data_IF_157594725641
#
_entry.id   IF_157594725641
#
_cell.length_a   1.000
_cell.length_b   1.000
_cell.length_c   1.000
_cell.angle_alpha   90.00
_cell.angle_beta   90.00
_cell.angle_gamma   90.00
#
_symmetry.space_group_name_H-M   'P 1'
#
loop_
_entity.id
_entity.type
_entity.pdbx_description
1 polymer ?
#
# COMPACT_ATOMS: atom_id res chain seq x y z
N UNK A 1 5.18 32.31 8.80
CA UNK A 1 3.57 31.97 7.61
C UNK A 1 4.79 31.01 6.59
N UNK A 2 3.93 29.55 6.12
CA UNK A 2 4.36 28.90 5.16
C UNK A 2 4.50 29.65 3.98
N UNK A 3 5.52 29.73 2.81
CA UNK A 3 4.85 30.33 1.72
C UNK A 3 5.01 28.70 0.35
N UNK A 4 4.08 29.13 0.01
CA UNK A 4 3.88 28.06 -1.09
C UNK A 4 4.54 27.97 -2.08
N UNK A 5 5.31 27.25 -2.50
CA UNK A 5 6.28 27.16 -3.86
C UNK A 5 5.31 27.44 -5.31
N UNK A 6 5.89 27.70 -6.48
CA UNK A 6 5.06 27.53 -7.42
C UNK A 6 5.76 26.66 -8.02
N UNK A 7 7.25 27.15 -7.82
CA UNK A 7 8.06 25.90 -9.23
C UNK A 7 9.72 25.68 -8.85
N UNK A 8 10.25 24.53 -8.93
CA UNK A 8 11.61 24.56 -8.47
C UNK A 8 12.36 24.32 -10.01
N UNK A 9 13.28 24.91 -10.07
CA UNK A 9 14.16 24.59 -12.06
C UNK A 9 15.63 24.24 -11.36
N UNK A 10 16.57 23.67 -12.12
CA UNK A 10 17.80 23.65 -11.91
C UNK A 10 18.66 24.45 -12.57
N UNK A 11 19.62 25.02 -12.16
CA UNK A 11 20.32 26.12 -12.95
C UNK A 11 22.03 25.65 -13.19
N UNK A 12 22.79 26.09 -14.07
CA UNK A 12 23.71 25.79 -14.77
C UNK A 12 24.75 25.63 -13.63
N UNK A 13 24.93 26.14 -12.31
CA UNK A 13 25.50 25.64 -11.78
C UNK A 13 25.29 24.86 -10.71
N UNK A 14 25.14 23.74 -11.03
CA UNK A 14 24.47 23.09 -9.83
C UNK A 14 23.73 23.02 -8.87
N UNK A 15 22.87 24.59 -9.21
CA UNK A 15 22.34 25.31 -8.12
C UNK A 15 20.81 24.89 -8.09
N UNK A 16 20.03 25.44 -7.38
CA UNK A 16 18.33 25.34 -8.02
C UNK A 16 17.90 26.62 -7.76
N UNK A 17 16.85 26.76 -8.52
CA UNK A 17 15.74 28.14 -8.55
C UNK A 17 14.64 27.58 -7.74
N UNK A 18 13.96 28.17 -6.80
CA UNK A 18 12.87 28.24 -6.30
C UNK A 18 11.80 29.35 -6.53
N UNK A 19 11.04 29.09 -7.39
CA UNK A 19 10.25 30.00 -7.30
C UNK A 19 8.53 29.91 -6.27
N UNK A 20 8.59 31.03 -5.36
CA UNK A 20 7.26 31.07 -4.54
C UNK A 20 5.92 31.80 -5.24
N UNK A 21 4.98 31.32 -4.44
CA UNK A 21 3.21 31.41 -5.16
C UNK A 21 3.65 33.72 -5.08
N UNK A 22 4.21 33.70 -4.29
CA UNK A 22 4.47 35.28 -4.19
C UNK A 22 5.09 36.09 -4.88
N UNK A 23 5.92 35.68 -6.05
CA UNK A 23 6.78 35.98 -7.20
C UNK A 23 8.32 35.76 -6.54
N UNK A 24 7.90 35.93 -5.27
CA UNK A 24 9.90 35.60 -4.71
C UNK A 24 10.31 34.52 -5.55
N UNK A 25 11.84 34.70 -5.61
CA UNK A 25 12.79 33.61 -6.45
C UNK A 25 13.89 33.54 -5.38
N UNK A 26 14.42 32.29 -4.78
CA UNK A 26 15.46 32.11 -4.36
C UNK A 26 16.25 30.63 -5.05
N UNK A 27 17.74 31.00 -4.83
CA UNK A 27 18.42 30.16 -4.88
C UNK A 27 19.19 29.60 -3.75
N UNK A 28 19.37 28.15 -4.28
CA UNK A 28 20.04 26.80 -3.22
C UNK A 28 20.82 26.16 -3.64
N UNK A 29 22.21 26.00 -3.22
CA UNK A 29 22.69 24.71 -3.64
C UNK A 29 22.70 23.32 -3.42
N UNK A 30 21.66 23.41 -2.58
CA UNK A 30 20.85 21.51 -2.04
C UNK A 30 19.63 22.31 -1.62
N UNK A 31 18.81 21.42 -2.27
CA UNK A 31 17.10 21.23 -1.66
C UNK A 31 16.60 19.91 -1.56
N UNK A 32 15.73 19.60 -0.13
CA UNK A 32 15.28 18.55 -0.13
C UNK A 32 13.58 18.83 -0.08
N UNK A 33 13.22 17.52 -0.87
CA UNK A 33 11.38 17.49 -1.10
C UNK A 33 11.12 16.43 0.21
N UNK A 34 10.31 17.54 1.46
CA UNK A 34 9.66 16.81 2.70
C UNK A 34 7.86 17.16 2.09
N UNK A 35 7.78 16.79 1.18
CA UNK A 35 6.08 16.98 0.37
C UNK A 35 5.37 16.06 0.61
N UNK A 36 5.39 14.97 0.98
CA UNK A 36 4.70 13.89 1.27
C UNK A 36 3.72 13.29 0.03
N UNK A 37 2.54 13.16 -0.20
CA UNK A 37 2.33 12.43 -1.24
C UNK A 37 1.83 13.68 -2.09
N UNK A 38 2.21 15.46 -2.04
CA UNK A 38 1.87 16.37 -2.78
C UNK A 38 2.19 16.17 -4.60
N UNK A 39 1.50 16.34 -5.01
CA UNK A 39 1.55 16.20 -6.64
C UNK A 39 2.35 17.10 -7.47
N UNK A 40 2.43 17.89 -6.74
CA UNK A 40 2.73 19.49 -7.28
C UNK A 40 4.61 18.97 -7.09
N UNK A 41 5.19 18.49 -6.09
CA UNK A 41 6.48 18.30 -6.14
C UNK A 41 6.89 17.14 -6.94
N UNK A 42 6.46 15.66 -7.10
CA UNK A 42 6.05 14.68 -8.31
C UNK A 42 6.23 15.78 -9.50
N UNK A 43 6.02 16.88 -9.88
CA UNK A 43 6.34 17.53 -11.15
C UNK A 43 7.41 17.81 -11.20
N UNK A 44 8.04 18.14 -10.31
CA UNK A 44 8.97 19.09 -10.07
C UNK A 44 10.34 18.14 -10.17
N UNK A 45 10.20 17.15 -9.08
CA UNK A 45 11.13 15.76 -9.46
C UNK A 45 11.19 15.12 -11.06
N UNK A 46 10.12 15.17 -11.39
CA UNK A 46 10.07 14.69 -13.10
C UNK A 46 10.76 15.62 -13.76
N UNK A 47 10.60 16.97 -13.42
CA UNK A 47 11.22 17.61 -14.52
C UNK A 47 12.83 18.25 -14.12
N UNK A 48 12.99 17.33 -12.97
CA UNK A 48 14.35 17.31 -12.29
C UNK A 48 15.31 16.50 -13.02
N UNK A 49 14.19 15.31 -14.11
CA UNK A 49 14.91 14.18 -14.38
C UNK A 49 14.44 13.08 -13.67
N UNK A 50 14.00 12.83 -12.29
CA UNK A 50 14.05 11.89 -11.36
C UNK A 50 12.57 11.17 -12.27
N UNK A 51 12.77 9.41 -12.24
CA UNK A 51 11.77 8.77 -12.36
C UNK A 51 10.58 8.76 -10.93
N UNK A 52 9.00 9.04 -11.38
CA UNK A 52 8.38 8.37 -10.22
C UNK A 52 7.60 7.24 -10.62
N UNK A 53 7.67 6.03 -9.46
CA UNK A 53 6.95 4.79 -9.51
C UNK A 53 5.51 4.85 -9.14
N UNK A 54 4.51 4.76 -10.40
CA UNK A 54 3.29 4.92 -9.89
C UNK A 54 2.59 4.33 -8.55
N UNK A 55 1.93 5.22 -7.80
CA UNK A 55 1.79 5.27 -6.33
C UNK A 55 0.54 3.78 -6.48
N UNK A 56 0.65 2.85 -5.24
CA UNK A 56 -0.21 2.01 -5.32
C UNK A 56 -0.34 2.50 -4.09
N UNK A 57 -2.10 2.02 -3.49
CA UNK A 57 -2.77 1.72 -1.99
C UNK A 57 -1.64 1.20 -1.14
N UNK A 58 -1.54 1.67 0.11
CA UNK A 58 -0.86 0.46 1.18
C UNK A 58 -1.55 0.79 2.30
N UNK A 59 -1.52 0.39 3.24
CA UNK A 59 -1.82 0.70 4.66
C UNK A 59 -3.90 0.76 4.50
N UNK A 60 -4.35 -0.51 4.02
CA UNK A 60 -5.53 -0.25 4.24
C UNK A 60 -6.50 -1.49 4.45
N UNK A 61 -7.21 -1.65 4.96
CA UNK A 61 -8.32 -2.96 5.31
C UNK A 61 -8.88 -3.78 4.50
N UNK A 62 -8.84 -4.79 4.95
CA UNK A 62 -9.45 -6.23 3.33
C UNK A 62 -10.83 -5.99 3.36
N UNK A 63 -11.89 -6.16 2.36
CA UNK A 63 -13.26 -6.46 1.99
C UNK A 63 -13.26 -7.69 2.21
N UNK A 64 -14.05 -7.93 3.08
CA UNK A 64 -14.14 -9.79 2.99
C UNK A 64 -15.75 -10.10 2.87
N UNK A 65 -16.35 -10.79 1.76
CA UNK A 65 -17.26 -11.69 1.31
C UNK A 65 -17.18 -12.97 2.03
N UNK A 66 -17.57 -13.59 3.04
CA UNK A 66 -17.36 -14.89 3.85
C UNK A 66 -18.22 -14.93 5.03
N UNK A 67 -19.35 -15.87 4.88
CA UNK A 67 -20.59 -15.65 5.59
C UNK A 67 -20.09 -16.32 7.33
N UNK A 68 -18.55 -16.80 7.54
CA UNK A 68 -17.88 -16.72 9.01
C UNK A 68 -17.88 -15.74 9.39
N UNK A 69 -17.93 -14.41 8.77
CA UNK A 69 -17.49 -13.11 9.53
C UNK A 69 -18.88 -12.76 9.91
N UNK A 70 -20.04 -12.93 9.07
CA UNK A 70 -21.47 -12.45 9.47
C UNK A 70 -21.65 -12.32 11.24
N UNK A 71 -21.92 -11.11 11.19
CA UNK A 71 -22.65 -10.49 13.03
C UNK A 71 -20.96 -10.72 13.59
N UNK A 72 -20.00 -10.97 13.20
CA UNK A 72 -18.43 -11.03 13.99
C UNK A 72 -18.15 -9.24 14.15
N UNK A 73 -19.17 -8.53 13.52
CA UNK A 73 -18.35 -7.07 13.31
C UNK A 73 -18.31 -6.44 14.63
N UNK A 74 -17.06 -5.91 14.80
CA UNK A 74 -16.28 -5.07 16.55
C UNK A 74 -15.76 -6.58 16.72
N UNK A 75 -15.74 -7.91 16.88
CA UNK A 75 -14.74 -8.19 17.14
C UNK A 75 -13.41 -8.35 17.34
N UNK A 76 -12.62 -8.24 18.58
CA UNK A 76 -11.21 -8.01 18.43
C UNK A 76 -10.48 -8.92 18.78
N UNK A 77 -9.21 -9.34 17.88
CA UNK A 77 -8.44 -10.73 18.44
C UNK A 77 -7.02 -9.91 18.95
N UNK A 78 -6.39 -10.20 20.08
CA UNK A 78 -5.57 -9.16 20.21
C UNK A 78 -3.73 -9.95 19.59
N UNK A 79 -3.86 -11.20 19.33
CA UNK A 79 -2.96 -12.27 18.92
C UNK A 79 -3.42 -13.02 17.77
N UNK A 80 -3.40 -12.50 16.09
CA UNK A 80 -3.54 -13.21 14.91
C UNK A 80 -2.32 -13.43 14.18
N UNK A 81 -2.16 -14.72 13.40
CA UNK A 81 -1.36 -14.59 12.07
C UNK A 81 -2.21 -14.83 10.98
N UNK A 82 -2.18 -13.41 10.09
CA UNK A 82 -2.83 -13.10 8.65
C UNK A 82 -1.78 -13.67 7.97
N UNK A 83 -2.10 -14.50 6.41
CA UNK A 83 -1.44 -14.33 5.43
C UNK A 83 -2.47 -14.55 3.93
N UNK A 84 -1.08 -13.53 3.22
CA UNK A 84 -1.47 -13.82 1.70
C UNK A 84 -0.66 -14.91 1.35
N UNK A 85 -1.24 -16.07 1.23
CA UNK A 85 -0.76 -17.36 1.02
C UNK A 85 0.01 -17.36 -0.43
N UNK A 86 -0.46 -16.92 -1.43
CA UNK A 86 -0.05 -16.97 -2.92
C UNK A 86 1.29 -15.66 -2.99
N UNK A 87 1.44 -14.87 -1.85
CA UNK A 87 2.45 -14.34 -1.96
C UNK A 87 3.79 -14.62 -0.71
N UNK A 88 3.87 -15.99 0.01
CA UNK A 88 4.23 -15.49 1.15
C UNK A 88 4.41 -15.34 1.84
N UNK A 89 3.62 -13.84 2.08
CA UNK A 89 3.70 -12.78 2.90
C UNK A 89 2.94 -13.10 4.35
N UNK A 90 3.35 -13.05 5.32
CA UNK A 90 2.77 -13.28 6.85
C UNK A 90 2.54 -12.16 7.55
N UNK A 91 1.90 -11.89 8.90
CA UNK A 91 2.39 -10.68 9.10
C UNK A 91 1.52 -11.52 11.16
N UNK A 92 1.96 -11.05 11.85
CA UNK A 92 0.97 -11.29 13.21
C UNK A 92 0.61 -9.86 13.93
N UNK A 93 -0.20 -9.98 13.94
CA UNK A 93 -0.54 -8.62 15.06
C UNK A 93 -2.12 -8.64 15.36
N UNK A 94 -2.78 -7.73 16.20
CA UNK A 94 -3.92 -7.70 16.44
C UNK A 94 -5.11 -7.38 15.23
N UNK A 95 -6.32 -8.14 14.90
CA UNK A 95 -6.95 -7.84 14.11
C UNK A 95 -8.47 -7.75 14.20
N UNK A 96 -9.18 -6.70 13.88
CA UNK A 96 -10.55 -5.93 14.07
C UNK A 96 -11.32 -6.90 13.01
N UNK A 97 -12.56 -7.45 13.09
CA UNK A 97 -13.45 -7.87 12.26
C UNK A 97 -14.54 -6.51 11.93
N UNK A 98 -14.81 -6.49 10.62
CA UNK A 98 -15.70 -5.13 10.82
C UNK A 98 -17.05 -5.94 9.92
N UNK A 99 -17.81 -4.61 9.52
CA UNK A 99 -19.07 -5.01 9.26
C UNK A 99 -19.00 -5.13 7.50
N UNK A 100 -17.62 -5.06 7.04
CA UNK A 100 -17.47 -5.37 5.55
C UNK A 100 -16.03 -6.04 5.29
N UNK A 101 -15.40 -6.86 6.25
CA UNK A 101 -14.54 -7.54 6.11
C UNK A 101 -13.84 -7.39 7.62
N UNK A 102 -11.82 -6.88 7.71
CA UNK A 102 -11.13 -7.09 8.50
C UNK A 102 -9.94 -5.89 8.39
N UNK A 103 -9.33 -5.21 9.41
CA UNK A 103 -9.05 -4.51 9.92
C UNK A 103 -7.66 -4.77 11.26
N UNK A 104 -7.20 -3.62 11.51
CA UNK A 104 -6.00 -4.07 12.86
C UNK A 104 -5.17 -4.07 12.07
N UNK A 105 -3.56 -3.65 13.17
CA UNK A 105 -2.81 -3.81 12.71
C UNK A 105 -1.78 -4.93 11.51
N UNK A 106 -2.06 -5.66 11.77
CA UNK A 106 -2.17 -7.68 11.13
C UNK A 106 -2.19 -7.16 10.12
N UNK A 107 -3.93 -6.84 9.72
CA UNK A 107 -4.27 -6.65 8.24
C UNK A 107 -3.54 -5.51 7.45
N UNK A 108 -3.24 -3.86 8.67
CA UNK A 108 -2.85 -2.86 7.61
C UNK A 108 -1.29 -3.36 7.17
N UNK A 109 -0.73 -3.80 8.12
CA UNK A 109 1.12 -4.13 7.66
C UNK A 109 0.83 -4.99 6.73
N UNK A 110 -0.07 -5.92 6.52
CA UNK A 110 -0.18 -7.04 5.52
C UNK A 110 0.02 -6.27 4.05
N UNK A 111 -1.06 -5.39 3.85
CA UNK A 111 -1.26 -4.99 2.86
C UNK A 111 -0.42 -3.90 2.34
N UNK A 112 0.30 -3.30 3.39
CA UNK A 112 1.44 -2.19 2.84
C UNK A 112 2.66 -3.22 2.10
N UNK A 113 3.04 -4.79 2.92
CA UNK A 113 3.73 -5.16 2.13
C UNK A 113 3.64 -6.55 0.88
N UNK A 114 2.22 -6.37 0.88
CA UNK A 114 1.74 -6.93 -0.13
C UNK A 114 0.93 -5.71 -1.13
N UNK A 115 1.46 -4.77 -1.19
CA UNK A 115 0.87 -2.92 -1.99
C UNK A 115 0.69 -3.69 -3.51
N UNK A 116 2.06 -4.02 -4.17
CA UNK A 116 2.08 -4.25 -5.34
C UNK A 116 1.83 -5.55 -6.00
N UNK A 117 1.54 -6.83 -5.32
CA UNK A 117 0.87 -8.02 -5.28
C UNK A 117 -0.16 -7.92 -5.86
N UNK A 118 -0.88 -7.26 -4.45
CA UNK A 118 -2.41 -6.92 -4.38
C UNK A 118 -2.36 -6.42 -5.55
N UNK A 119 -2.23 -5.08 -5.81
CA UNK A 119 -2.72 -4.30 -7.11
C UNK A 119 -2.69 -5.00 -8.48
N UNK A 120 -1.86 -5.91 -8.86
CA UNK A 120 -1.28 -6.33 -9.76
C UNK A 120 -2.56 -7.67 -9.89
N UNK A 121 -2.94 -7.96 -8.98
CA UNK A 121 -4.19 -9.06 -8.94
C UNK A 121 -5.61 -8.67 -8.60
N UNK A 122 -5.38 -7.17 -9.17
CA UNK A 122 -7.02 -6.91 -9.08
C UNK A 122 -7.68 -6.52 -7.50
N UNK A 123 -6.79 -6.82 -6.16
CA UNK A 123 -6.97 -7.16 -4.65
C UNK A 123 -8.04 -8.60 -4.98
N UNK A 124 -7.95 -9.09 -5.54
CA UNK A 124 -8.99 -10.25 -5.82
C UNK A 124 -7.30 -11.73 -5.17
N UNK A 125 -7.14 -11.99 -4.28
CA UNK A 125 -6.21 -13.38 -3.74
C UNK A 125 -7.00 -13.84 -2.49
N UNK A 126 -6.35 -14.49 -1.29
CA UNK A 126 -6.73 -15.75 -0.60
C UNK A 126 -5.95 -15.12 0.74
N UNK A 127 -6.73 -14.57 1.80
CA UNK A 127 -5.92 -14.35 3.05
C UNK A 127 -6.45 -15.93 3.97
N UNK A 128 -5.65 -16.07 4.57
CA UNK A 128 -5.76 -17.09 6.04
C UNK A 128 -5.32 -16.04 7.08
N UNK A 129 -6.43 -16.79 8.09
CA UNK A 129 -6.13 -16.30 9.47
C UNK A 129 -6.44 -17.41 10.06
N UNK A 130 -5.03 -17.26 11.10
CA UNK A 130 -4.66 -17.99 12.18
C UNK A 130 -4.91 -17.11 13.06
N UNK A 131 -6.34 -17.68 14.17
CA UNK A 131 -6.66 -17.19 15.45
C UNK A 131 -6.17 -17.09 16.95
N UNK A 132 -4.99 -18.36 16.76
CA UNK A 132 -4.92 -18.86 17.75
C UNK A 132 -3.36 -19.32 17.10
N UNK A 133 -2.45 -18.35 17.26
CA UNK A 133 -0.93 -18.83 16.61
C UNK A 133 0.27 -19.13 17.77
N UNK A 134 0.65 -20.45 17.06
CA UNK A 134 1.62 -20.64 18.20
C UNK A 134 1.04 -21.73 18.94
N UNK A 135 -0.25 -22.33 19.19
CA UNK A 135 -0.61 -23.64 19.94
C UNK A 135 -0.57 -24.61 19.09
N UNK A 136 0.72 -25.95 19.44
CA UNK A 136 0.19 -27.10 18.68
C UNK A 136 -0.43 -28.28 19.17
N UNK A 137 -0.79 -29.22 18.14
CA UNK A 137 -2.08 -29.79 18.12
C UNK A 137 -2.40 -30.55 19.04
N UNK A 138 -1.08 -30.82 20.05
CA UNK A 138 -1.58 -32.42 20.94
C UNK A 138 -2.17 -31.63 22.30
N UNK A 139 -1.96 -30.19 22.76
CA UNK A 139 -2.43 -29.89 24.24
C UNK A 139 -3.70 -29.22 24.22
N UNK A 140 -4.52 -29.45 23.23
CA UNK A 140 -5.84 -29.04 23.24
C UNK A 140 -6.74 -30.01 22.59
N UNK A 141 -7.87 -30.54 23.89
CA UNK A 141 -8.49 -31.54 23.18
C UNK A 141 -9.56 -31.24 22.16
N UNK A 142 -9.70 -32.26 21.18
CA UNK A 142 -11.37 -32.69 20.45
C UNK A 142 -12.07 -31.59 20.14
N UNK A 143 -12.00 -30.26 20.06
CA UNK A 143 -12.41 -29.39 19.53
C UNK A 143 -12.64 -28.71 18.28
N UNK A 144 -12.75 -29.08 16.80
CA UNK A 144 -12.79 -27.92 15.92
C UNK A 144 -12.16 -27.14 15.84
N UNK A 145 -10.89 -26.79 15.74
CA UNK A 145 -10.41 -25.37 15.73
C UNK A 145 -10.47 -24.72 14.86
N UNK A 146 -11.16 -23.49 14.81
CA UNK A 146 -11.54 -22.49 13.76
C UNK A 146 -10.56 -22.59 12.67
N UNK A 147 -11.34 -22.90 11.22
CA UNK A 147 -11.48 -22.93 10.04
C UNK A 147 -10.29 -21.85 9.40
N UNK A 148 -9.24 -22.29 9.08
CA UNK A 148 -8.70 -21.66 7.78
C UNK A 148 -9.92 -21.04 6.38
N UNK A 149 -10.11 -19.35 7.16
CA UNK A 149 -10.73 -18.96 5.89
C UNK A 149 -9.70 -18.28 4.60
N UNK A 150 -10.35 -19.55 4.29
CA UNK A 150 -10.02 -19.00 2.32
C UNK A 150 -10.85 -17.91 1.90
N UNK A 151 -10.19 -16.98 2.22
CA UNK A 151 -11.20 -15.34 1.39
C UNK A 151 -11.10 -14.93 0.75
N UNK A 152 -11.61 -15.46 -0.58
CA UNK A 152 -11.86 -14.49 -1.78
C UNK A 152 -11.93 -12.78 -1.29
N UNK A 153 -10.97 -12.25 -1.61
CA UNK A 153 -11.71 -10.87 -1.66
C UNK A 153 -11.71 -10.47 -2.87
N UNK A 154 -13.25 -9.66 -2.67
CA UNK A 154 -13.63 -8.60 -3.71
C UNK A 154 -13.42 -7.43 -3.27
N UNK A 155 -12.56 -6.44 -3.77
CA UNK A 155 -12.60 -4.81 -4.32
C UNK A 155 -12.53 -4.35 -2.60
N UNK A 156 -11.40 -3.92 -2.06
CA UNK A 156 -11.36 -2.71 -1.28
C UNK A 156 -12.13 -1.53 -2.35
N UNK A 157 -13.23 -1.30 -1.75
CA UNK A 157 -13.91 -0.17 -2.16
C UNK A 157 -13.06 0.82 -1.33
N UNK A 158 -11.61 1.46 -2.48
CA UNK A 158 -10.75 2.74 -2.29
C UNK A 158 -11.70 3.87 -2.66
N UNK A 159 -12.90 4.43 -2.19
CA UNK A 159 -13.67 5.87 -1.72
C UNK A 159 -12.24 6.85 -1.31
N UNK A 160 -11.63 6.79 -2.80
CA UNK A 160 -10.71 8.30 -3.29
C UNK A 160 -10.48 7.52 -4.82
N UNK A 161 -11.40 8.03 -5.98
CA UNK A 161 -10.71 8.51 -7.14
C UNK A 161 -11.47 7.53 -7.67
N UNK A 162 -12.21 6.90 -8.42
CA UNK A 162 -12.22 6.99 -9.79
C UNK A 162 -11.88 8.10 -10.68
N UNK A 163 -11.99 8.88 -10.57
CA UNK A 163 -11.12 10.18 -11.27
C UNK A 163 -9.41 10.82 -11.04
N UNK A 164 -8.67 9.71 -10.76
CA UNK A 164 -7.27 9.95 -10.79
C UNK A 164 -6.59 9.38 -11.64
N UNK A 165 -7.03 8.46 -12.43
CA UNK A 165 -6.35 7.29 -13.44
C UNK A 165 -6.90 8.01 -14.66
N UNK A 166 -6.26 8.49 -15.32
CA UNK A 166 -6.62 8.73 -17.39
C UNK A 166 -6.53 7.13 -17.67
N UNK A 167 -7.68 6.86 -18.19
CA UNK A 167 -7.65 5.56 -18.60
C UNK A 167 -6.93 5.40 -20.06
N UNK A 168 -5.95 4.11 -20.11
CA UNK A 168 -4.92 3.69 -21.25
C UNK A 168 -3.93 3.52 -20.26
N UNK A 169 -3.25 2.96 -19.54
CA UNK A 169 -2.68 1.71 -20.97
C UNK A 169 -2.93 0.29 -20.40
N UNK A 170 -3.20 -0.56 -20.98
CA UNK A 170 -3.55 -1.62 -20.82
C UNK A 170 -2.51 -2.09 -21.66
N UNK A 171 -1.78 -3.69 -20.77
CA UNK A 171 -1.23 -4.87 -21.81
C UNK A 171 -0.12 -4.99 -22.30
N UNK A 172 0.89 -3.30 -22.36
CA UNK A 172 2.24 -3.79 -23.02
C UNK A 172 3.62 -3.83 -21.97
N UNK A 173 3.48 -3.57 -20.89
CA UNK A 173 4.90 -3.18 -20.17
C UNK A 173 4.94 -4.04 -19.50
N UNK A 174 4.30 -5.28 -19.10
CA UNK A 174 4.70 -6.29 -18.58
C UNK A 174 6.09 -7.26 -18.57
N UNK A 175 6.18 -6.98 -20.26
CA UNK A 175 7.61 -7.92 -20.50
C UNK A 175 8.77 -7.15 -20.53
N UNK A 176 8.68 -6.19 -19.72
CA UNK A 176 10.29 -5.27 -19.70
C UNK A 176 10.71 -5.35 -18.76
N UNK A 177 10.27 -5.67 -17.67
CA UNK A 177 10.54 -6.11 -16.43
C UNK A 177 11.22 -7.42 -15.63
N UNK A 178 12.50 -8.22 -16.77
CA UNK A 178 13.19 -8.84 -16.26
C UNK A 178 14.58 -8.52 -17.09
N UNK A 179 15.16 -7.11 -17.04
CA UNK A 179 15.94 -6.48 -17.76
C UNK A 179 17.11 -5.83 -17.28
N UNK A 180 16.72 -5.35 -16.29
CA UNK A 180 16.90 -4.03 -15.21
C UNK A 180 17.35 -4.68 -14.32
N UNK A 181 17.93 -5.49 -13.93
CA UNK A 181 18.35 -6.23 -12.53
C UNK A 181 20.23 -6.20 -12.53
N UNK A 182 20.65 -5.49 -13.27
CA UNK A 182 21.84 -4.94 -12.94
C UNK A 182 22.79 -3.45 -13.16
N UNK A 183 23.01 -3.48 -12.58
CA UNK A 183 23.40 -1.86 -12.03
C UNK A 183 22.52 -1.05 -10.89
N UNK A 184 23.08 -2.07 -10.15
CA UNK A 184 24.30 -1.00 -9.21
C UNK A 184 25.10 -2.32 -8.08
N UNK A 185 26.30 -2.52 -8.64
CA UNK A 185 27.12 -2.66 -8.23
C UNK A 185 27.39 -1.46 -7.11
#
# INVERSE_FOLDING_TARGET
>A
MGVEIHSVKPLPNSKFQIKFKNEDTLEFNKILFATGSGRKAWNWLLALGHTISDPVPSLFTFKIVDPRLENLSGLTFEKTECSLTEFGYSQLGSLLVTHWGASGPAILKLSAKGARELFNKEYETTLRIDFVPGIKKDEGRKGKRASSLQIHFQHARFRNSKKILGKNIRNSFYRSIQKVVRLIL
#
